data_IF_697303543665
#
_entry.id   IF_697303543665
#
_cell.length_a   1.000
_cell.length_b   1.000
_cell.length_c   1.000
_cell.angle_alpha   90.00
_cell.angle_beta   90.00
_cell.angle_gamma   90.00
#
_symmetry.space_group_name_H-M   'P 1'
#
loop_
_entity.id
_entity.type
_entity.pdbx_description
1 polymer ?
#
# COMPACT_ATOMS: atom_id res chain seq x y z
N UNK A 1 9.58 -8.63 -28.06
CA UNK A 1 8.85 -7.12 -28.32
C UNK A 1 7.22 -7.34 -27.76
N UNK A 2 6.81 -6.03 -27.49
CA UNK A 2 6.06 -5.22 -27.00
C UNK A 2 5.36 -3.87 -27.97
N UNK A 3 5.16 -3.48 -28.93
CA UNK A 3 5.20 -2.17 -29.36
C UNK A 3 6.55 -1.72 -29.98
N UNK A 4 6.85 -0.94 -29.13
CA UNK A 4 8.10 -0.25 -28.92
C UNK A 4 9.73 -0.94 -27.97
N UNK A 5 8.57 -1.45 -26.69
CA UNK A 5 9.20 -1.73 -25.37
C UNK A 5 9.73 -3.57 -25.68
N UNK A 6 10.68 -4.04 -24.80
CA UNK A 6 10.76 -5.31 -24.99
C UNK A 6 11.04 -5.90 -23.85
N UNK A 7 9.49 -6.62 -23.44
CA UNK A 7 9.78 -7.54 -22.27
C UNK A 7 10.83 -7.91 -21.62
N UNK A 8 10.82 -7.50 -20.59
CA UNK A 8 11.79 -8.55 -19.67
C UNK A 8 11.10 -9.88 -19.18
N UNK A 9 12.11 -10.81 -18.79
CA UNK A 9 12.51 -12.21 -19.08
C UNK A 9 11.15 -12.74 -17.78
N UNK A 10 10.49 -13.81 -18.25
CA UNK A 10 9.09 -14.23 -17.70
C UNK A 10 7.84 -13.17 -17.18
N UNK A 11 7.97 -12.24 -18.62
CA UNK A 11 6.61 -11.46 -18.97
C UNK A 11 6.66 -11.63 -20.46
N UNK A 12 4.69 -11.04 -20.28
CA UNK A 12 4.00 -11.69 -21.79
C UNK A 12 4.04 -10.07 -21.89
N UNK A 13 4.08 -9.86 -23.51
CA UNK A 13 3.27 -8.65 -23.88
C UNK A 13 1.79 -8.71 -23.66
N UNK A 14 1.24 -7.58 -22.49
CA UNK A 14 0.04 -7.56 -22.57
C UNK A 14 -0.70 -6.61 -23.83
N UNK A 15 -0.32 -5.66 -23.94
CA UNK A 15 -0.69 -4.55 -24.84
C UNK A 15 0.70 -3.66 -25.62
N UNK A 16 0.22 -4.29 -27.06
CA UNK A 16 1.77 -3.80 -27.62
C UNK A 16 1.59 -2.30 -28.25
N UNK A 17 0.27 -1.50 -28.07
CA UNK A 17 -0.24 -0.04 -28.14
C UNK A 17 0.82 0.62 -27.68
N UNK A 18 0.06 0.17 -25.82
CA UNK A 18 1.08 0.91 -24.75
C UNK A 18 2.03 0.55 -24.63
N UNK A 19 2.95 -0.60 -25.08
CA UNK A 19 4.54 -1.24 -24.36
C UNK A 19 4.47 -1.97 -23.16
N UNK A 20 2.86 -2.49 -22.62
CA UNK A 20 2.81 -2.94 -21.63
C UNK A 20 3.31 -4.44 -21.34
N UNK A 21 3.94 -5.03 -20.63
CA UNK A 21 4.56 -6.59 -20.59
C UNK A 21 3.94 -6.57 -19.20
N UNK A 22 3.14 -7.71 -18.79
CA UNK A 22 2.71 -8.20 -17.59
C UNK A 22 3.48 -9.79 -17.59
N UNK A 23 2.66 -10.01 -16.29
CA UNK A 23 3.13 -11.75 -15.62
C UNK A 23 1.97 -12.44 -16.18
N UNK A 24 1.87 -13.27 -16.61
CA UNK A 24 1.19 -14.72 -17.04
C UNK A 24 0.44 -14.83 -15.89
N UNK A 25 -1.33 -14.82 -16.25
CA UNK A 25 -1.99 -15.19 -15.85
C UNK A 25 -2.26 -13.68 -15.25
N UNK A 26 -2.31 -12.61 -15.06
CA UNK A 26 -2.30 -11.46 -15.19
C UNK A 26 -3.91 -10.81 -16.20
N UNK A 27 -4.84 -10.15 -15.97
CA UNK A 27 -5.92 -9.70 -16.70
C UNK A 27 -5.22 -8.25 -17.27
N UNK A 28 -5.36 -8.39 -18.52
CA UNK A 28 -4.77 -7.20 -19.63
C UNK A 28 -6.16 -6.41 -20.06
N UNK A 29 -6.11 -4.80 -20.36
CA UNK A 29 -6.91 -3.95 -21.07
C UNK A 29 -6.23 -3.57 -22.59
N UNK A 30 -6.77 -3.70 -23.30
CA UNK A 30 -6.66 -3.45 -25.25
C UNK A 30 -6.81 -1.95 -25.22
N UNK A 31 -6.47 -1.15 -24.54
CA UNK A 31 -6.38 0.54 -24.97
C UNK A 31 -5.40 0.96 -25.85
N UNK A 32 -6.39 1.60 -27.04
CA UNK A 32 -5.09 2.60 -27.49
C UNK A 32 -4.25 3.56 -27.08
N UNK A 33 -3.10 3.57 -26.73
CA UNK A 33 -2.10 4.72 -26.45
C UNK A 33 -2.13 5.63 -27.40
N UNK A 34 -2.63 7.02 -27.10
CA UNK A 34 -2.07 7.90 -27.94
C UNK A 34 -0.67 8.76 -27.27
N UNK A 35 -0.09 8.51 -28.30
CA UNK A 35 1.29 9.38 -27.89
C UNK A 35 1.38 10.46 -27.20
N UNK A 36 0.84 11.13 -26.65
CA UNK A 36 0.79 12.79 -26.71
C UNK A 36 -0.45 13.20 -25.40
N UNK A 37 0.40 12.47 -23.98
CA UNK A 37 0.17 12.59 -22.74
C UNK A 37 2.03 12.25 -22.13
N UNK A 38 2.36 13.07 -20.99
CA UNK A 38 2.86 12.34 -20.34
C UNK A 38 2.18 10.84 -19.66
N UNK A 39 2.76 9.85 -20.02
CA UNK A 39 2.64 8.52 -19.19
C UNK A 39 2.53 9.36 -17.86
N UNK A 40 2.00 8.97 -16.67
CA UNK A 40 1.91 9.38 -15.22
C UNK A 40 2.90 8.59 -15.07
N UNK A 41 4.55 9.34 -13.77
CA UNK A 41 5.44 8.58 -13.64
C UNK A 41 5.88 6.86 -13.31
N UNK A 42 5.70 5.91 -14.26
CA UNK A 42 6.00 4.86 -13.65
C UNK A 42 6.39 5.00 -12.42
N UNK A 43 6.15 4.46 -11.40
CA UNK A 43 5.98 4.85 -10.09
C UNK A 43 7.31 3.26 -9.51
N UNK A 44 8.02 3.32 -10.31
CA UNK A 44 9.32 2.01 -9.76
C UNK A 44 9.05 2.70 -8.49
N UNK A 45 8.69 1.40 -7.68
CA UNK A 45 9.78 1.64 -6.31
C UNK A 45 11.15 1.80 -6.37
N UNK A 46 11.78 3.07 -6.22
CA UNK A 46 12.96 3.49 -5.95
C UNK A 46 13.82 1.94 -5.53
N UNK A 47 14.78 0.98 -6.45
CA UNK A 47 15.07 0.20 -5.51
C UNK A 47 16.62 0.74 -4.45
N UNK A 48 16.40 2.15 -4.30
CA UNK A 48 17.35 3.24 -3.38
C UNK A 48 16.27 3.22 -2.00
N UNK A 49 15.03 3.23 -1.53
CA UNK A 49 13.97 3.32 -0.69
C UNK A 49 14.84 1.95 0.76
N UNK A 50 15.79 2.27 0.99
CA UNK A 50 16.80 0.83 1.55
C UNK A 50 15.85 1.36 3.40
N UNK A 51 14.39 1.11 3.19
CA UNK A 51 13.89 0.76 4.57
C UNK A 51 13.78 -0.47 5.18
N UNK A 52 14.05 -0.32 6.58
CA UNK A 52 14.01 -1.19 7.53
C UNK A 52 12.63 -1.23 8.22
N UNK A 53 12.10 -2.72 8.53
CA UNK A 53 10.79 -2.64 9.47
C UNK A 53 11.15 -2.77 10.64
N UNK A 54 10.32 -1.54 11.24
CA UNK A 54 9.90 -1.04 12.66
C UNK A 54 8.50 -1.13 12.87
N UNK A 55 7.83 -2.15 13.40
CA UNK A 55 6.28 -2.94 13.76
C UNK A 55 5.50 -2.50 12.76
N UNK A 56 4.68 -1.57 12.55
CA UNK A 56 3.79 -1.55 11.61
C UNK A 56 4.46 -0.02 10.51
N UNK A 57 5.71 0.53 11.08
CA UNK A 57 5.90 0.91 9.74
C UNK A 57 7.41 0.73 9.44
N UNK A 58 7.90 1.51 8.50
CA UNK A 58 9.20 1.30 7.96
C UNK A 58 9.88 2.49 7.90
N UNK A 59 11.55 2.09 8.89
CA UNK A 59 12.51 3.35 8.79
C UNK A 59 13.13 3.68 7.32
N UNK A 60 13.36 4.52 7.56
CA UNK A 60 14.07 5.34 5.93
C UNK A 60 15.40 5.35 6.46
N UNK A 61 16.48 4.91 5.64
CA UNK A 61 17.69 5.11 5.40
C UNK A 61 18.54 6.25 6.45
N UNK A 62 19.08 5.75 7.16
CA UNK A 62 20.06 7.02 8.06
C UNK A 62 18.76 7.09 9.43
N UNK A 63 17.83 6.34 9.68
CA UNK A 63 17.15 6.52 10.46
C UNK A 63 17.00 5.20 11.84
N UNK A 64 16.95 5.07 13.34
CA UNK A 64 16.47 3.74 13.72
C UNK A 64 15.62 3.37 14.06
N UNK A 65 15.02 2.42 14.31
CA UNK A 65 13.95 1.82 15.05
C UNK A 65 14.24 1.91 16.22
N UNK A 66 13.28 3.02 17.07
CA UNK A 66 13.27 3.55 18.47
C UNK A 66 12.40 2.33 18.91
N UNK A 67 10.68 2.33 18.56
CA UNK A 67 9.72 1.16 19.17
C UNK A 67 8.86 0.60 18.01
N UNK A 68 9.58 -0.25 17.89
CA UNK A 68 9.10 -1.95 17.13
C UNK A 68 7.01 -1.60 17.77
N UNK A 69 7.13 -1.70 18.79
CA UNK A 69 4.90 -1.49 19.27
C UNK A 69 5.07 -0.48 17.90
N UNK A 70 5.27 1.01 18.50
CA UNK A 70 4.61 1.80 17.80
C UNK A 70 4.94 2.10 16.20
N UNK A 71 6.12 1.22 15.92
CA UNK A 71 7.07 1.89 14.47
C UNK A 71 7.22 3.35 14.46
N UNK A 72 8.25 3.59 15.65
CA UNK A 72 8.43 4.99 15.46
C UNK A 72 9.86 4.90 14.79
N UNK A 73 10.32 5.82 14.21
CA UNK A 73 11.72 5.78 13.90
C UNK A 73 12.39 7.35 13.85
N UNK A 74 13.83 6.78 14.28
CA UNK A 74 14.42 8.36 15.41
C UNK A 74 15.28 8.54 14.77
N UNK A 75 15.99 9.51 14.63
CA UNK A 75 17.06 10.11 14.21
C UNK A 75 18.41 9.24 15.17
N UNK A 76 19.69 8.69 14.78
CA UNK A 76 20.64 8.35 15.75
C UNK A 76 20.76 9.52 16.78
N UNK A 77 20.94 8.88 18.11
CA UNK A 77 21.54 9.38 19.21
C UNK A 77 20.20 10.58 19.50
N UNK A 78 18.83 10.29 19.10
CA UNK A 78 17.74 10.94 19.68
C UNK A 78 17.08 10.06 21.01
N UNK A 79 16.64 10.91 22.20
CA UNK A 79 15.81 9.79 22.92
C UNK A 79 14.70 9.02 22.43
N UNK A 80 14.58 8.14 22.82
CA UNK A 80 13.44 7.27 22.67
C UNK A 80 12.29 6.05 23.61
N UNK A 81 11.48 6.49 23.72
CA UNK A 81 10.14 6.42 24.76
C UNK A 81 9.69 4.74 24.25
N UNK A 82 9.82 3.91 25.00
CA UNK A 82 9.43 2.59 25.10
C UNK A 82 7.91 2.06 25.36
N UNK A 83 7.18 2.97 25.24
CA UNK A 83 5.96 3.03 25.41
C UNK A 83 5.26 1.87 24.38
N UNK A 84 4.55 0.97 24.93
CA UNK A 84 3.58 0.00 24.37
C UNK A 84 2.61 1.05 23.63
N UNK A 85 2.27 0.34 22.11
CA UNK A 85 1.37 0.92 21.37
C UNK A 85 0.35 0.25 21.56
N UNK A 86 -1.00 0.20 21.63
CA UNK A 86 -1.99 -0.43 21.67
C UNK A 86 -1.88 -0.85 19.60
N UNK A 87 -2.53 -2.31 19.53
CA UNK A 87 -1.90 -2.43 18.29
C UNK A 87 -3.18 -1.49 17.18
N UNK A 88 -2.88 -0.94 16.08
CA UNK A 88 -3.56 -0.70 15.15
C UNK A 88 -4.81 -1.50 15.32
N UNK A 89 -6.44 -0.70 15.56
CA UNK A 89 -7.10 -2.22 15.03
C UNK A 89 -7.40 -1.97 13.77
N UNK A 90 -8.29 -2.77 13.52
CA UNK A 90 -8.49 -3.17 11.75
C UNK A 90 -8.79 -1.46 11.34
N UNK A 91 -8.61 -1.78 9.36
CA UNK A 91 -8.78 -0.95 8.64
C UNK A 91 -10.35 -1.07 8.36
N UNK A 92 -11.32 0.01 8.37
CA UNK A 92 -12.66 0.22 8.02
C UNK A 92 -13.03 1.19 7.54
N UNK A 93 -12.56 1.01 5.62
CA UNK A 93 -12.94 2.26 5.53
C UNK A 93 -11.28 3.18 5.06
N UNK A 94 -11.98 4.46 5.58
CA UNK A 94 -11.01 5.21 5.78
C UNK A 94 -10.92 6.08 7.25
N UNK A 95 -10.98 4.90 7.93
CA UNK A 95 -10.62 4.98 9.45
C UNK A 95 -10.23 3.61 9.96
N UNK A 96 -9.83 3.70 11.36
CA UNK A 96 -8.98 2.07 11.76
C UNK A 96 -9.80 2.44 12.93
N UNK A 97 -10.68 0.85 12.96
CA UNK A 97 -11.02 0.69 14.28
C UNK A 97 -10.59 1.00 15.78
N UNK A 98 -10.77 1.11 16.65
CA UNK A 98 -10.45 0.90 17.79
C UNK A 98 -10.21 -0.20 18.40
N UNK A 99 -9.36 -0.72 19.63
CA UNK A 99 -9.28 -2.03 20.25
C UNK A 99 -10.56 -2.58 20.46
N UNK A 100 -10.81 -3.84 20.21
CA UNK A 100 -11.84 -5.10 20.56
C UNK A 100 -12.95 -4.34 19.64
N UNK A 101 -12.96 -3.59 18.74
CA UNK A 101 -13.86 -3.12 17.79
C UNK A 101 -13.59 -3.91 16.50
N UNK A 102 -14.66 -4.10 15.36
CA UNK A 102 -14.77 -4.93 14.08
C UNK A 102 -15.16 -4.06 12.81
N UNK A 103 -14.52 -3.80 11.95
CA UNK A 103 -15.04 -3.84 10.99
C UNK A 103 -16.72 -4.03 10.28
N UNK A 104 -17.96 -3.51 10.34
CA UNK A 104 -18.85 -3.46 10.28
C UNK A 104 -19.59 -2.52 9.01
N UNK A 105 -18.86 -2.02 8.14
CA UNK A 105 -19.31 -1.28 7.15
C UNK A 105 -18.12 -0.49 6.58
N UNK A 106 -17.23 -1.07 5.47
CA UNK A 106 -16.57 -0.33 4.90
C UNK A 106 -16.23 0.66 4.36
N UNK A 107 -17.37 1.07 3.68
CA UNK A 107 -17.82 2.34 2.63
C UNK A 107 -17.85 3.40 3.38
N UNK A 108 -18.62 3.28 4.97
CA UNK A 108 -18.76 4.43 5.73
C UNK A 108 -17.86 4.39 6.81
N UNK A 109 -16.86 3.05 7.08
CA UNK A 109 -15.79 3.41 8.16
C UNK A 109 -16.85 3.17 9.28
N UNK A 110 -17.72 2.47 9.90
CA UNK A 110 -18.52 2.01 11.04
C UNK A 110 -17.99 1.10 11.44
N UNK A 111 -17.26 1.39 13.27
CA UNK A 111 -16.69 0.56 13.32
C UNK A 111 -17.66 -0.20 14.86
N UNK A 112 -17.86 -1.75 14.87
CA UNK A 112 -18.79 -2.06 15.77
C UNK A 112 -18.55 -2.67 16.82
N UNK A 113 -18.71 -3.48 18.10
CA UNK A 113 -18.26 -4.66 19.08
C UNK A 113 -18.46 -5.81 18.14
N UNK A 114 -17.72 -7.04 18.37
CA UNK A 114 -17.81 -8.50 17.73
C UNK A 114 -19.70 -8.19 18.55
N UNK A 115 -20.38 -9.15 17.37
CA UNK A 115 -21.56 -9.51 17.59
C UNK A 115 -22.24 -7.91 17.50
N UNK A 116 -22.07 -6.71 17.21
CA UNK A 116 -22.62 -5.42 17.13
C UNK A 116 -23.11 -5.66 15.58
N UNK A 117 -24.17 -5.41 15.72
CA UNK A 117 -24.84 -4.65 14.09
C UNK A 117 -24.61 -3.35 13.80
N UNK A 118 -24.67 -3.37 12.49
CA UNK A 118 -24.07 -1.83 11.79
C UNK A 118 -25.50 -1.80 10.39
N UNK A 119 -26.04 -1.02 9.88
CA UNK A 119 -26.49 -0.78 8.80
C UNK A 119 -25.44 -0.75 7.42
N UNK A 120 -25.62 -1.80 6.11
CA UNK A 120 -24.86 -1.90 4.82
C UNK A 120 -25.32 -0.85 4.39
N UNK A 121 -25.02 0.24 4.24
CA UNK A 121 -25.49 1.30 3.51
C UNK A 121 -23.97 1.54 2.43
N UNK A 122 -24.20 2.15 1.33
CA UNK A 122 -23.12 2.75 0.71
C UNK A 122 -22.93 4.43 0.99
N UNK A 123 -21.59 4.31 1.58
CA UNK A 123 -21.26 5.99 1.96
C UNK A 123 -20.74 6.06 0.63
N UNK A 124 -20.51 7.49 0.13
CA UNK A 124 -20.22 8.17 -0.93
C UNK A 124 -18.87 8.99 -0.30
#
# INVERSE_FOLDING_TARGET
KCGDTICQAGLTCCNPSCGICVKPGMKCTMQACTKSSPAPPVVTPREDDKTTQCGPARCKEGTECCNESCGICVEPGNGCTKQLCLPAGEVCGNKVCAEGLVCCNESCGLCAPPDGGCTMQLCL
#
